data_IF_833305041725
#
_entry.id   IF_833305041725
#
_cell.length_a   1.000
_cell.length_b   1.000
_cell.length_c   1.000
_cell.angle_alpha   90.00
_cell.angle_beta   90.00
_cell.angle_gamma   90.00
#
_symmetry.space_group_name_H-M   'P 1'
#
loop_
_entity.id
_entity.type
_entity.pdbx_description
1 polymer ?
#
# COMPACT_ATOMS: atom_id res chain seq x y z
N UNK A 1 24.26 -10.29 69.21
CA UNK A 1 24.27 -11.48 68.70
C UNK A 1 23.14 -11.51 67.58
N UNK A 2 23.88 -10.75 66.42
CA UNK A 2 24.50 -11.14 64.63
C UNK A 2 23.70 -12.13 63.96
N UNK A 3 22.78 -11.75 63.41
CA UNK A 3 22.92 -12.59 62.07
C UNK A 3 21.49 -12.17 61.38
N UNK A 4 21.89 -10.86 60.43
CA UNK A 4 21.35 -11.39 59.24
C UNK A 4 22.14 -11.13 57.88
N UNK A 5 21.75 -12.06 57.06
CA UNK A 5 22.66 -12.92 56.13
C UNK A 5 22.27 -12.10 55.23
N UNK A 6 23.14 -11.65 54.07
CA UNK A 6 23.71 -11.75 52.79
C UNK A 6 22.19 -11.94 52.02
N UNK A 7 21.27 -11.03 50.83
CA UNK A 7 21.45 -11.34 49.57
C UNK A 7 21.60 -10.39 48.95
N UNK A 8 22.36 -10.75 47.76
CA UNK A 8 23.12 -9.85 46.63
C UNK A 8 21.36 -9.28 45.68
N UNK A 9 21.58 -8.14 45.87
CA UNK A 9 20.65 -7.40 44.52
C UNK A 9 21.44 -8.22 43.28
N UNK A 10 20.60 -9.59 42.83
CA UNK A 10 20.53 -9.61 40.92
C UNK A 10 20.09 -8.11 40.32
N UNK A 11 21.53 -8.06 39.84
CA UNK A 11 21.56 -6.54 38.77
C UNK A 11 20.98 -7.53 37.33
N UNK A 12 19.59 -7.05 37.43
CA UNK A 12 18.11 -7.54 36.51
C UNK A 12 19.22 -6.99 34.94
N UNK A 13 20.08 -7.48 34.30
CA UNK A 13 20.52 -7.35 32.41
C UNK A 13 19.19 -6.30 31.91
N UNK A 14 19.19 -5.47 31.87
CA UNK A 14 18.02 -4.56 30.61
C UNK A 14 17.86 -5.84 29.66
N UNK A 15 16.85 -6.21 28.88
CA UNK A 15 16.46 -6.90 28.19
C UNK A 15 16.85 -6.12 27.12
N UNK A 16 17.71 -6.58 25.83
CA UNK A 16 17.94 -5.36 24.73
C UNK A 16 16.08 -5.33 24.35
N UNK A 17 16.39 -4.22 24.21
CA UNK A 17 14.69 -2.77 23.95
C UNK A 17 14.25 -3.20 22.56
N UNK A 18 13.51 -3.93 22.63
CA UNK A 18 12.72 -4.29 21.25
C UNK A 18 12.38 -3.51 20.57
N UNK A 19 13.03 -3.52 19.56
CA UNK A 19 13.38 -2.23 18.39
C UNK A 19 11.58 -2.13 17.77
N UNK A 20 10.94 -1.24 18.25
CA UNK A 20 9.51 -0.82 17.60
C UNK A 20 9.85 -1.52 16.51
N UNK A 21 9.39 -2.51 15.36
CA UNK A 21 9.08 -2.85 14.22
C UNK A 21 7.93 -1.99 13.53
N UNK A 22 8.29 -1.01 12.63
CA UNK A 22 7.41 0.06 12.03
C UNK A 22 6.34 -0.75 10.64
N UNK A 23 7.45 -1.70 10.33
CA UNK A 23 6.70 -2.56 9.19
C UNK A 23 5.70 -3.46 9.62
N UNK A 24 4.75 -3.76 9.14
CA UNK A 24 3.41 -4.50 9.48
C UNK A 24 2.92 -5.16 8.39
N UNK A 25 2.05 -6.40 8.69
CA UNK A 25 0.96 -6.69 7.24
C UNK A 25 -0.48 -6.18 7.86
N UNK A 26 -0.82 -5.91 6.45
CA UNK A 26 -1.94 -4.99 6.72
C UNK A 26 -3.29 -6.47 6.03
N UNK A 27 -4.42 -6.81 6.64
CA UNK A 27 -5.26 -7.79 6.01
C UNK A 27 -6.54 -7.30 6.26
N UNK A 28 -7.15 -7.33 4.83
CA UNK A 28 -8.66 -6.95 4.98
C UNK A 28 -9.35 -7.32 3.76
N UNK A 29 -10.03 -6.19 3.09
CA UNK A 29 -11.03 -6.34 1.69
C UNK A 29 -10.87 -5.32 1.22
N UNK A 30 -10.81 -5.42 -0.25
CA UNK A 30 -11.27 -4.17 -1.20
C UNK A 30 -12.20 -4.28 -1.87
N UNK A 31 -13.03 -3.22 -2.19
CA UNK A 31 -14.53 -3.09 -2.14
C UNK A 31 -14.67 -2.58 -3.38
N UNK A 32 -15.29 -2.87 -4.66
CA UNK A 32 -15.40 -2.13 -6.32
C UNK A 32 -17.15 -2.04 -6.02
N UNK A 33 -17.53 -0.16 -6.09
CA UNK A 33 -19.09 -0.20 -6.49
C UNK A 33 -19.09 0.54 -7.69
N UNK A 34 -19.43 -0.01 -8.65
CA UNK A 34 -19.62 0.68 -9.62
C UNK A 34 -21.29 1.19 -9.79
N UNK A 35 -21.70 2.54 -9.63
CA UNK A 35 -23.24 2.82 -9.97
C UNK A 35 -23.51 3.16 -11.51
N UNK A 36 -22.77 3.71 -11.97
CA UNK A 36 -22.90 3.92 -13.63
C UNK A 36 -22.37 3.43 -14.59
N UNK A 37 -22.45 3.77 -15.83
CA UNK A 37 -23.80 2.85 -16.32
C UNK A 37 -24.70 1.58 -15.91
N UNK A 38 -23.82 0.97 -15.55
CA UNK A 38 -24.32 -0.39 -14.76
C UNK A 38 -23.84 -0.65 -13.79
N UNK A 39 -24.86 -1.12 -12.86
CA UNK A 39 -24.61 -1.13 -11.50
C UNK A 39 -23.79 -2.78 -11.22
N UNK A 40 -22.80 -2.70 -10.51
CA UNK A 40 -21.63 -3.66 -10.66
C UNK A 40 -21.14 -2.95 -9.19
N UNK A 41 -21.28 -4.18 -7.85
CA UNK A 41 -20.53 -3.99 -6.65
C UNK A 41 -19.97 -5.00 -6.72
N UNK A 42 -18.42 -5.69 -5.69
CA UNK A 42 -17.81 -6.85 -5.33
C UNK A 42 -16.70 -6.35 -4.71
N UNK A 43 -16.62 -7.65 -3.55
CA UNK A 43 -15.77 -6.85 -2.99
C UNK A 43 -14.53 -8.36 -2.38
N UNK A 44 -13.13 -8.23 -2.54
CA UNK A 44 -12.63 -9.69 -1.89
C UNK A 44 -11.73 -9.30 -0.84
N UNK A 45 -10.97 -10.04 -0.17
CA UNK A 45 -10.68 -10.38 1.33
C UNK A 45 -9.08 -10.60 0.56
N UNK A 46 -8.03 -9.23 1.04
CA UNK A 46 -6.70 -9.39 0.74
C UNK A 46 -5.75 -9.02 1.53
N UNK A 47 -4.24 -9.31 1.69
CA UNK A 47 -3.40 -8.49 2.18
C UNK A 47 -2.27 -7.94 1.43
N UNK A 48 -1.84 -6.38 2.29
CA UNK A 48 -0.46 -5.94 1.77
C UNK A 48 0.40 -5.86 2.73
N UNK A 49 1.53 -5.43 2.36
CA UNK A 49 3.14 -5.43 3.32
C UNK A 49 2.97 -3.72 3.37
N UNK A 50 3.15 -3.45 4.31
CA UNK A 50 3.56 -2.48 4.81
C UNK A 50 4.98 -2.08 5.40
N UNK A 51 5.77 -1.78 4.84
CA UNK A 51 7.31 -1.84 4.91
C UNK A 51 7.55 -0.26 5.20
N UNK A 52 8.68 -0.15 6.56
CA UNK A 52 9.35 0.63 6.46
C UNK A 52 10.77 0.93 5.74
N UNK A 53 11.32 1.46 5.12
CA UNK A 53 11.83 1.00 3.71
C UNK A 53 13.34 0.97 4.36
N UNK A 54 13.23 1.71 5.62
CA UNK A 54 15.00 1.12 6.22
C UNK A 54 14.69 -0.15 6.70
N UNK A 55 13.87 -0.45 7.47
CA UNK A 55 14.07 -2.04 7.61
C UNK A 55 14.50 -2.91 6.84
N UNK A 56 14.81 -2.88 5.72
CA UNK A 56 14.77 -3.61 4.83
C UNK A 56 16.72 -3.57 4.23
N UNK A 57 17.30 -4.94 4.14
CA UNK A 57 17.03 -6.24 4.19
C UNK A 57 16.40 -7.14 5.63
N UNK A 58 16.99 -6.29 7.18
CA UNK A 58 16.49 -6.84 8.15
C UNK A 58 15.14 -7.70 8.35
N UNK A 59 14.36 -7.09 8.27
CA UNK A 59 12.79 -6.98 8.37
C UNK A 59 12.33 -9.04 8.18
N UNK A 60 13.04 -9.45 6.99
CA UNK A 60 12.98 -10.61 6.05
C UNK A 60 13.74 -11.59 6.47
N UNK A 61 15.01 -11.17 7.54
CA UNK A 61 16.02 -12.09 7.71
C UNK A 61 15.84 -13.01 8.66
N UNK A 62 14.73 -13.58 9.37
CA UNK A 62 14.52 -14.64 10.39
C UNK A 62 13.55 -15.33 9.45
N UNK A 63 12.83 -14.69 8.19
CA UNK A 63 11.65 -15.50 7.11
C UNK A 63 11.98 -16.39 6.00
N UNK A 64 12.18 -17.33 5.89
CA UNK A 64 12.88 -18.57 4.98
C UNK A 64 12.28 -18.25 3.61
N UNK A 65 10.62 -18.02 3.35
CA UNK A 65 9.90 -17.71 2.29
C UNK A 65 9.99 -16.39 2.23
N UNK A 66 10.02 -15.57 2.20
CA UNK A 66 10.15 -14.09 2.55
C UNK A 66 11.87 -13.17 2.21
N UNK A 67 12.00 -12.26 1.17
CA UNK A 67 13.18 -11.50 0.66
C UNK A 67 13.49 -10.20 0.15
N UNK A 68 14.16 -9.46 0.61
CA UNK A 68 14.57 -7.84 -0.21
C UNK A 68 15.46 -8.05 -0.78
N UNK A 69 16.42 -9.13 -1.17
CA UNK A 69 17.24 -9.44 -1.47
C UNK A 69 17.63 -10.64 -2.82
N UNK A 70 16.79 -11.30 -2.68
CA UNK A 70 16.85 -12.59 -3.91
C UNK A 70 15.67 -12.88 -3.93
N UNK A 71 15.14 -13.70 -4.81
CA UNK A 71 14.31 -14.65 -5.34
C UNK A 71 13.73 -15.33 -4.24
N UNK A 72 12.59 -15.11 -3.47
CA UNK A 72 11.74 -15.90 -2.68
C UNK A 72 10.28 -16.66 -2.75
N UNK A 73 9.22 -16.50 -2.54
CA UNK A 73 7.90 -16.98 -2.65
C UNK A 73 7.13 -15.44 -2.20
N UNK A 74 7.65 -15.14 -0.93
CA UNK A 74 7.83 -13.19 -1.45
C UNK A 74 8.32 -12.36 -1.46
N UNK A 75 8.89 -11.82 -2.65
CA UNK A 75 10.25 -11.12 -2.62
C UNK A 75 9.98 -10.08 -3.01
N UNK A 76 10.68 -8.71 -2.44
CA UNK A 76 10.74 -7.39 -2.44
C UNK A 76 11.40 -7.12 -3.58
N UNK A 77 11.17 -6.57 -4.74
CA UNK A 77 12.17 -6.30 -5.86
C UNK A 77 12.03 -4.89 -6.11
N UNK A 78 13.00 -3.55 -6.08
CA UNK A 78 13.62 -2.45 -6.18
C UNK A 78 12.99 -2.53 -7.49
N UNK A 79 13.18 -3.34 -8.94
CA UNK A 79 12.32 -2.77 -10.37
C UNK A 79 11.67 -2.67 -10.28
N UNK A 80 10.58 -3.56 -9.16
CA UNK A 80 8.66 -3.68 -9.93
C UNK A 80 8.25 -2.25 -8.77
N UNK A 81 8.95 -1.66 -8.64
CA UNK A 81 8.65 0.22 -8.24
C UNK A 81 9.29 1.30 -8.59
N UNK A 82 8.85 2.46 -8.16
CA UNK A 82 9.15 3.79 -9.00
C UNK A 82 10.18 4.12 -8.91
N UNK A 83 10.28 4.83 -10.15
CA UNK A 83 12.20 5.30 -10.32
C UNK A 83 12.86 4.82 -10.86
N UNK A 84 14.34 5.00 -11.42
CA UNK A 84 15.63 3.92 -11.35
C UNK A 84 15.77 2.77 -10.58
N UNK A 85 16.12 1.31 -10.93
CA UNK A 85 15.85 0.48 -9.92
C UNK A 85 17.47 0.28 -9.84
N UNK A 86 18.11 0.95 -9.68
CA UNK A 86 20.01 1.49 -9.00
C UNK A 86 19.62 2.47 -8.19
N UNK A 87 18.65 3.19 -7.87
CA UNK A 87 18.66 4.02 -7.02
C UNK A 87 17.67 3.62 -5.91
N UNK A 88 18.18 3.64 -4.63
CA UNK A 88 17.21 3.31 -3.60
C UNK A 88 15.68 4.19 -3.42
N UNK A 89 15.00 3.06 -2.85
CA UNK A 89 13.34 3.50 -3.33
C UNK A 89 13.37 4.70 -2.22
N UNK A 90 13.22 4.61 -1.42
CA UNK A 90 13.07 5.74 -0.63
C UNK A 90 13.80 7.09 -1.31
N UNK A 91 14.76 7.52 -1.36
CA UNK A 91 15.73 7.98 -2.33
C UNK A 91 14.39 8.64 -3.63
N UNK A 92 14.03 7.58 -4.53
CA UNK A 92 13.65 8.55 -5.72
C UNK A 92 12.07 8.65 -5.32
N UNK A 93 11.31 8.31 -4.65
CA UNK A 93 10.34 8.88 -4.02
C UNK A 93 10.54 10.16 -2.89
N UNK A 94 11.54 10.47 -2.37
CA UNK A 94 12.09 11.91 -1.80
C UNK A 94 11.80 13.17 -2.74
N UNK A 95 12.69 12.04 -4.22
CA UNK A 95 12.84 13.11 -5.17
C UNK A 95 11.97 13.48 -5.51
N UNK A 96 11.06 12.57 -5.83
CA UNK A 96 9.41 12.37 -6.45
C UNK A 96 9.00 13.84 -5.81
N UNK A 97 8.74 13.70 -4.83
CA UNK A 97 8.05 14.80 -3.70
C UNK A 97 8.41 15.99 -3.87
N UNK A 98 10.04 16.17 -3.74
CA UNK A 98 10.76 17.13 -3.75
C UNK A 98 9.72 17.80 -5.32
N UNK A 99 10.40 17.60 -5.86
CA UNK A 99 9.93 17.43 -7.69
C UNK A 99 8.40 18.48 -7.55
N UNK A 100 7.45 17.48 -7.27
CA UNK A 100 6.33 17.77 -7.30
C UNK A 100 5.53 19.05 -6.10
N UNK A 101 6.22 19.08 -4.91
CA UNK A 101 5.56 19.60 -4.06
C UNK A 101 6.47 20.93 -3.19
N UNK A 102 7.67 20.46 -3.98
CA UNK A 102 8.88 21.72 -3.51
C UNK A 102 9.27 21.58 -2.02
N UNK A 103 8.66 20.15 -1.80
CA UNK A 103 9.32 19.65 -0.27
C UNK A 103 10.10 18.73 -0.06
N UNK A 104 11.02 18.45 -0.08
CA UNK A 104 11.56 16.83 0.55
C UNK A 104 11.47 16.27 1.94
N UNK A 105 10.83 15.01 1.77
CA UNK A 105 10.98 14.37 2.93
C UNK A 105 11.61 14.28 3.70
N UNK A 106 11.88 14.24 4.75
CA UNK A 106 13.41 13.89 5.79
C UNK A 106 13.04 13.24 6.54
N UNK A 107 12.14 12.56 6.80
CA UNK A 107 11.88 11.17 8.17
C UNK A 107 11.36 9.75 7.13
N UNK A 108 10.90 9.21 7.84
CA UNK A 108 10.80 7.67 7.03
C UNK A 108 9.87 7.64 5.78
N UNK A 109 9.98 6.54 5.09
CA UNK A 109 9.27 6.41 3.52
C UNK A 109 8.57 5.34 3.84
N UNK A 110 7.32 4.99 3.92
CA UNK A 110 6.65 3.34 4.17
C UNK A 110 5.77 3.26 3.09
N UNK A 111 6.32 2.13 3.11
CA UNK A 111 5.72 1.77 1.33
C UNK A 111 4.17 1.14 1.80
N UNK A 112 2.76 0.47 1.58
CA UNK A 112 1.90 0.28 1.02
C UNK A 112 1.68 -0.77 0.02
N UNK A 113 2.08 -1.83 -0.22
CA UNK A 113 2.38 -2.55 -1.34
C UNK A 113 1.92 -4.28 -1.37
N UNK A 114 1.62 -4.56 -2.61
CA UNK A 114 2.29 -6.10 -3.04
C UNK A 114 3.45 -6.41 -3.55
N UNK A 115 3.97 -7.49 -3.02
CA UNK A 115 5.14 -8.15 -3.22
C UNK A 115 4.96 -8.73 -4.87
N UNK A 116 6.26 -9.35 -5.10
CA UNK A 116 6.54 -10.40 -5.83
C UNK A 116 6.05 -12.10 -4.98
N UNK A 117 4.85 -12.29 -5.57
CA UNK A 117 4.16 -13.92 -4.92
C UNK A 117 4.12 -15.08 -5.92
N UNK A 118 4.96 -15.92 -5.74
CA UNK A 118 5.45 -17.25 -6.68
C UNK A 118 6.18 -16.32 -8.03
N UNK A 119 6.74 -15.77 -7.69
CA UNK A 119 7.52 -14.84 -9.24
C UNK A 119 6.56 -14.01 -9.84
N UNK A 120 5.26 -13.97 -10.15
CA UNK A 120 3.96 -12.96 -10.31
C UNK A 120 4.26 -11.48 -9.88
N UNK A 121 4.24 -10.82 -10.11
CA UNK A 121 3.94 -9.27 -10.13
C UNK A 121 2.84 -9.12 -10.65
N UNK A 122 2.25 -8.73 -9.25
CA UNK A 122 0.55 -8.31 -9.64
C UNK A 122 0.12 -7.20 -8.66
N UNK A 123 0.75 -5.91 -9.15
CA UNK A 123 0.54 -4.53 -7.73
C UNK A 123 0.08 -3.66 -8.79
N UNK A 124 -1.31 -3.55 -8.22
CA UNK A 124 -2.05 -2.13 -9.40
C UNK A 124 -1.79 -0.98 -9.04
N UNK A 125 -1.63 -0.86 -7.46
CA UNK A 125 -1.02 0.60 -6.68
C UNK A 125 -0.45 -0.05 -5.53
N UNK A 126 0.66 0.86 -5.53
CA UNK A 126 1.59 0.96 -4.21
C UNK A 126 1.41 2.46 -3.49
N UNK A 127 1.26 2.99 -2.48
CA UNK A 127 1.14 3.76 -1.63
C UNK A 127 2.37 4.06 -0.89
N UNK A 128 3.04 5.39 -0.51
CA UNK A 128 3.97 5.49 0.07
C UNK A 128 3.15 6.48 1.28
N UNK A 129 4.24 6.70 2.20
CA UNK A 129 3.63 7.63 3.19
C UNK A 129 5.14 8.20 3.80
N UNK A 130 4.88 9.32 3.15
CA UNK A 130 6.19 9.97 3.47
C UNK A 130 6.38 10.87 4.80
N UNK A 131 7.12 10.91 5.42
CA UNK A 131 7.04 11.36 6.87
C UNK A 131 8.43 12.59 7.20
N UNK A 132 7.78 13.69 7.78
CA UNK A 132 8.73 14.45 8.52
C UNK A 132 10.03 14.37 9.28
N UNK A 133 11.15 14.89 9.20
CA UNK A 133 12.10 14.37 10.53
C UNK A 133 11.27 14.39 11.81
N UNK A 134 10.04 15.01 12.13
CA UNK A 134 9.42 14.71 13.30
C UNK A 134 8.66 13.35 13.26
N UNK A 135 8.73 12.27 12.68
CA UNK A 135 7.60 11.44 11.82
C UNK A 135 6.23 11.69 12.14
N UNK A 136 5.84 13.24 11.62
CA UNK A 136 4.01 13.50 11.22
C UNK A 136 4.69 13.23 9.46
N UNK A 137 3.22 12.95 9.28
CA UNK A 137 3.13 12.82 7.48
C UNK A 137 2.99 13.99 6.91
N UNK A 138 3.58 14.20 6.03
CA UNK A 138 3.99 15.23 5.20
C UNK A 138 3.64 15.24 3.49
N UNK A 139 3.65 13.65 3.27
CA UNK A 139 3.04 13.84 1.77
C UNK A 139 2.16 11.90 1.29
N UNK A 140 1.79 11.97 0.68
CA UNK A 140 1.38 10.69 0.13
C UNK A 140 1.69 10.83 -1.28
N UNK A 141 2.33 9.64 -1.57
CA UNK A 141 2.42 8.81 -2.98
C UNK A 141 1.70 7.64 -3.78
N UNK A 142 0.28 8.03 -4.55
CA UNK A 142 -0.01 6.48 -4.86
C UNK A 142 0.37 6.36 -6.40
N UNK A 143 1.41 5.05 -6.37
CA UNK A 143 2.01 5.03 -7.22
C UNK A 143 1.37 3.99 -8.15
N UNK A 144 0.67 4.43 -9.54
CA UNK A 144 -0.47 3.55 -10.03
C UNK A 144 0.13 2.59 -11.38
N UNK A 145 -0.42 1.38 -11.20
CA UNK A 145 0.42 0.50 -12.52
C UNK A 145 -0.61 0.06 -13.43
N UNK A 146 -0.62 0.20 -14.13
CA UNK A 146 -2.04 0.06 -15.70
C UNK A 146 -0.75 -1.54 -16.41
N UNK A 147 -1.48 -2.60 -16.33
CA UNK A 147 -1.65 -3.88 -16.44
C UNK A 147 -2.75 -4.27 -17.54
N UNK A 148 -2.48 -4.37 -18.98
CA UNK A 148 -0.98 -5.17 -18.77
C UNK A 148 -0.03 -4.05 -19.64
N UNK A 149 -0.14 -2.92 -19.94
CA UNK A 149 0.20 -1.75 -20.99
C UNK A 149 1.79 -1.70 -20.10
N UNK A 150 1.62 -1.75 -19.27
CA UNK A 150 2.94 -1.78 -18.35
C UNK A 150 3.61 -0.04 -18.17
N UNK A 151 2.62 0.69 -18.04
CA UNK A 151 2.77 2.24 -17.57
C UNK A 151 2.76 2.16 -16.07
N UNK A 152 3.45 3.39 -15.78
CA UNK A 152 3.15 3.81 -14.20
C UNK A 152 3.27 5.45 -14.15
N UNK A 153 2.36 5.68 -13.54
CA UNK A 153 1.66 7.20 -12.55
C UNK A 153 1.82 7.02 -11.57
N UNK A 154 2.37 8.61 -11.02
CA UNK A 154 2.40 8.69 -9.24
C UNK A 154 1.52 9.94 -9.13
N UNK A 155 0.86 9.77 -8.39
CA UNK A 155 -0.08 11.07 -8.53
C UNK A 155 0.72 11.35 -6.87
N UNK A 156 1.23 12.67 -6.08
CA UNK A 156 1.43 12.98 -5.27
C UNK A 156 0.69 14.03 -4.61
N UNK A 157 0.47 13.83 -3.58
CA UNK A 157 -0.69 14.75 -2.39
C UNK A 157 -0.09 15.49 -1.18
N UNK A 158 -0.46 16.19 -0.99
CA UNK A 158 0.17 16.93 0.15
C UNK A 158 -0.62 16.67 1.51
N UNK A 159 0.28 16.15 2.45
CA UNK A 159 -0.12 15.57 4.15
C UNK A 159 -0.73 17.19 4.60
N UNK A 160 -2.22 17.36 5.19
CA UNK A 160 -2.38 18.50 5.72
C UNK A 160 -2.08 18.43 7.14
N UNK A 161 -0.89 18.62 7.67
CA UNK A 161 -0.69 18.31 9.37
C UNK A 161 -1.50 18.94 10.15
N UNK A 162 -2.70 20.10 9.49
CA UNK A 162 -2.91 20.75 10.37
C UNK A 162 -4.51 20.08 10.99
N UNK A 163 -4.92 18.77 9.95
CA UNK A 163 -6.22 17.99 10.23
C UNK A 163 -5.57 17.24 11.84
N UNK A 164 -6.86 16.77 12.41
CA UNK A 164 -6.67 15.83 13.15
C UNK A 164 -5.83 14.54 12.78
N UNK A 165 -4.78 14.01 13.29
CA UNK A 165 -4.18 12.65 13.14
C UNK A 165 -5.39 11.94 12.83
N UNK A 166 -6.61 10.95 13.81
CA UNK A 166 -7.36 10.38 13.37
C UNK A 166 -8.58 10.67 12.18
N UNK A 167 -8.50 12.16 11.65
CA UNK A 167 -9.49 12.54 10.39
C UNK A 167 -8.67 11.47 9.30
N UNK A 168 -9.46 11.41 8.13
CA UNK A 168 -8.80 11.02 6.84
C UNK A 168 -8.82 12.25 6.11
N UNK A 169 -7.45 12.51 5.28
CA UNK A 169 -6.77 13.40 4.36
C UNK A 169 -8.07 12.89 3.06
N UNK A 170 -8.32 13.95 2.24
CA UNK A 170 -9.18 14.51 1.46
C UNK A 170 -8.56 15.43 0.73
N UNK A 171 -8.36 14.44 -0.91
CA UNK A 171 -8.01 15.76 -1.60
C UNK A 171 -9.08 15.14 -3.07
N UNK A 172 -9.16 16.36 -3.69
CA UNK A 172 -9.69 16.35 -5.23
C UNK A 172 -9.28 16.84 -6.61
N UNK A 173 -9.12 16.21 -7.52
CA UNK A 173 -8.39 16.82 -8.81
C UNK A 173 -8.44 15.68 -10.28
N UNK A 174 -8.45 16.61 -10.90
CA UNK A 174 -8.53 15.91 -12.54
C UNK A 174 -8.12 14.27 -12.89
N UNK A 175 -8.63 13.67 -13.15
CA UNK A 175 -8.21 12.03 -13.37
C UNK A 175 -7.45 12.43 -14.64
N UNK A 176 -5.73 12.21 -14.14
CA UNK A 176 -5.00 12.21 -15.55
C UNK A 176 -4.31 10.93 -16.14
N UNK A 177 -4.80 9.64 -15.62
CA UNK A 177 -4.54 8.43 -15.95
C UNK A 177 -5.38 7.43 -16.27
N UNK A 178 -5.03 6.36 -17.42
CA UNK A 178 -6.08 5.65 -18.20
C UNK A 178 -6.25 4.83 -17.74
N UNK A 179 -6.47 4.14 -16.59
CA UNK A 179 -6.55 3.20 -15.78
C UNK A 179 -7.73 1.96 -16.05
N UNK A 180 -8.83 2.15 -16.05
CA UNK A 180 -10.18 1.27 -16.70
C UNK A 180 -10.43 2.37 -18.38
N UNK A 181 -10.61 0.97 -18.92
CA UNK A 181 -11.77 0.88 -19.80
C UNK A 181 -12.76 1.07 -19.95
N UNK A 182 -13.49 1.12 -18.81
CA UNK A 182 -14.98 1.58 -18.97
C UNK A 182 -15.40 2.94 -18.04
N UNK A 183 -14.15 3.48 -17.98
CA UNK A 183 -14.40 4.83 -17.37
C UNK A 183 -13.81 5.98 -18.20
N UNK A 184 -14.41 7.04 -18.67
CA UNK A 184 -13.95 8.17 -19.25
C UNK A 184 -12.95 9.04 -18.74
N UNK A 185 -12.15 9.68 -19.36
CA UNK A 185 -10.83 10.63 -18.88
C UNK A 185 -11.52 11.50 -18.49
N UNK A 186 -12.70 12.28 -18.97
CA UNK A 186 -13.22 13.18 -18.29
C UNK A 186 -14.09 13.40 -16.84
N UNK A 187 -13.30 13.09 -15.91
CA UNK A 187 -13.51 12.43 -14.77
C UNK A 187 -12.54 13.57 -13.41
N UNK A 188 -12.91 13.72 -12.48
CA UNK A 188 -12.40 13.84 -11.09
C UNK A 188 -11.94 12.70 -10.28
N UNK A 189 -10.72 12.28 -9.60
CA UNK A 189 -10.65 11.95 -8.26
C UNK A 189 -10.65 12.71 -7.27
N UNK A 190 -11.93 11.79 -6.16
CA UNK A 190 -12.11 12.13 -5.03
C UNK A 190 -11.35 10.91 -3.95
N UNK A 191 -9.95 11.31 -3.07
CA UNK A 191 -9.30 10.31 -2.56
C UNK A 191 -9.57 10.92 -1.03
N UNK A 192 -9.97 9.71 -0.40
CA UNK A 192 -9.87 9.21 0.63
C UNK A 192 -8.91 8.76 1.75
N UNK A 193 -8.24 9.22 2.58
CA UNK A 193 -6.80 8.46 2.97
C UNK A 193 -6.59 9.07 4.73
N UNK A 194 -6.67 7.22 5.48
CA UNK A 194 -6.49 7.64 6.69
C UNK A 194 -4.76 7.53 6.93
N UNK A 195 -4.32 8.10 8.04
CA UNK A 195 -3.07 7.49 8.64
C UNK A 195 -3.08 5.97 9.17
N UNK A 196 -1.61 5.13 8.35
CA UNK A 196 -1.70 3.54 8.77
C UNK A 196 -1.72 3.90 10.55
N UNK A 197 -2.30 2.94 11.16
CA UNK A 197 -2.38 2.34 12.42
C UNK A 197 -2.76 1.13 12.85
N UNK A 198 -3.65 0.62 13.73
CA UNK A 198 -4.05 -0.08 13.84
C UNK A 198 -5.10 -0.48 12.97
N UNK A 199 -5.24 0.28 12.04
CA UNK A 199 -6.43 -0.03 10.77
C UNK A 199 -5.71 1.36 9.99
N UNK A 200 -5.78 0.64 8.47
CA UNK A 200 -6.08 1.78 7.46
C UNK A 200 -6.83 1.00 5.95
N UNK A 201 -7.47 2.70 6.22
CA UNK A 201 -8.26 3.31 4.58
C UNK A 201 -7.84 3.82 3.72
N UNK A 202 -7.67 2.91 2.57
CA UNK A 202 -7.73 3.98 1.29
C UNK A 202 -9.21 4.34 0.39
N UNK A 203 -9.97 4.86 -0.31
CA UNK A 203 -10.93 5.47 -1.00
C UNK A 203 -10.73 6.18 -2.28
N UNK A 204 -10.37 5.75 -3.31
CA UNK A 204 -10.43 6.25 -4.73
C UNK A 204 -11.97 6.70 -4.88
N UNK A 205 -12.75 7.70 -4.94
CA UNK A 205 -14.07 7.65 -5.97
C UNK A 205 -14.20 8.86 -7.52
N UNK A 206 -14.44 7.93 -8.65
CA UNK A 206 -14.11 8.95 -9.75
C UNK A 206 -15.70 9.92 -9.45
N UNK A 207 -15.40 10.96 -10.06
CA UNK A 207 -16.83 12.01 -9.75
C UNK A 207 -17.21 12.48 -11.44
N UNK A 208 -18.17 12.29 -12.00
CA UNK A 208 -18.58 13.29 -13.03
C UNK A 208 -19.91 14.27 -12.40
N UNK A 209 -20.12 15.10 -13.69
CA UNK A 209 -21.44 16.24 -13.36
C UNK A 209 -22.70 15.78 -12.89
N UNK A 210 -22.79 14.09 -12.64
CA UNK A 210 -23.90 13.57 -12.42
C UNK A 210 -24.33 12.78 -10.98
N UNK A 211 -22.07 13.03 -9.82
CA UNK A 211 -22.48 12.66 -9.04
C UNK A 211 -21.11 11.49 -9.37
N UNK A 212 -20.93 10.10 -8.25
CA UNK A 212 -20.25 9.19 -8.27
C UNK A 212 -20.73 8.06 -9.19
N UNK A 213 -19.75 7.83 -10.29
CA UNK A 213 -20.16 6.10 -11.14
C UNK A 213 -19.53 5.26 -10.32
N UNK A 214 -18.34 5.15 -10.18
CA UNK A 214 -17.80 4.91 -9.25
C UNK A 214 -16.43 4.78 -8.12
N UNK A 215 -16.44 3.63 -7.08
CA UNK A 215 -15.71 3.87 -5.74
C UNK A 215 -15.14 2.68 -5.87
N UNK A 216 -13.62 2.46 -5.17
CA UNK A 216 -13.00 1.42 -5.06
C UNK A 216 -12.98 1.39 -3.19
N UNK A 217 -12.69 0.81 -2.48
CA UNK A 217 -12.20 1.01 -1.27
C UNK A 217 -11.47 -0.28 -0.54
N UNK A 218 -10.38 0.52 0.00
CA UNK A 218 -9.41 -0.64 1.04
C UNK A 218 -9.77 -0.65 2.48
N UNK A 219 -9.50 -1.44 2.84
CA UNK A 219 -9.75 -1.10 4.77
C UNK A 219 -9.67 -2.70 5.09
N UNK A 220 -8.12 -1.84 5.54
CA UNK A 220 -7.33 -3.21 6.29
C UNK A 220 -6.87 -2.51 7.88
N UNK A 221 -6.81 -4.26 8.64
CA UNK A 221 -6.55 -3.72 9.96
C UNK A 221 -4.92 -4.26 9.61
N UNK A 222 -4.18 -3.89 11.02
CA UNK A 222 -3.31 -4.49 11.25
C UNK A 222 -2.53 -5.28 11.98
N UNK A 223 -1.63 -6.11 11.30
CA UNK A 223 -1.16 -7.44 12.13
C UNK A 223 0.38 -7.63 12.18
N UNK A 224 1.10 -7.53 12.90
CA UNK A 224 2.59 -7.94 13.16
C UNK A 224 3.25 -8.58 12.44
N UNK A 225 4.42 -8.14 11.91
CA UNK A 225 5.20 -9.26 10.81
C UNK A 225 5.88 -10.32 11.57
N UNK A 226 5.57 -10.74 12.58
CA UNK A 226 6.03 -12.18 13.04
C UNK A 226 6.50 -13.31 11.89
N UNK A 227 7.49 -13.75 12.50
CA UNK A 227 7.91 -15.35 11.18
C UNK A 227 6.68 -15.87 10.91
N UNK A 228 5.57 -16.66 12.10
CA UNK A 228 4.15 -17.04 11.92
C UNK A 228 3.35 -16.38 11.17
N UNK A 229 2.90 -15.27 11.83
CA UNK A 229 2.30 -14.47 10.59
C UNK A 229 2.43 -13.93 9.42
N UNK A 230 3.81 -14.10 8.64
CA UNK A 230 4.17 -13.91 7.34
C UNK A 230 3.69 -15.33 6.60
N UNK A 231 4.19 -16.24 7.44
CA UNK A 231 4.25 -17.74 6.74
C UNK A 231 2.62 -17.91 6.60
N UNK A 232 1.91 -17.81 8.01
CA UNK A 232 0.27 -17.92 7.55
C UNK A 232 -0.01 -17.38 6.36
N UNK A 233 0.01 -16.32 6.16
CA UNK A 233 -0.36 -14.99 5.18
C UNK A 233 0.08 -15.72 3.66
N UNK A 234 1.18 -16.50 3.56
CA UNK A 234 1.68 -16.55 2.09
C UNK A 234 0.18 -18.65 2.23
N UNK A 235 0.39 -19.15 3.15
CA UNK A 235 -0.33 -20.24 2.99
C UNK A 235 -1.94 -20.38 3.08
N UNK A 236 -2.22 -18.62 3.63
CA UNK A 236 -3.72 -18.28 3.17
C UNK A 236 -4.03 -18.33 1.81
N UNK A 237 -3.09 -17.36 0.93
CA UNK A 237 -3.11 -16.63 0.25
C UNK A 237 -2.35 -17.08 -1.10
N UNK A 238 -1.83 -18.46 -1.28
CA UNK A 238 -0.90 -18.79 -2.50
C UNK A 238 -1.73 -17.89 -3.47
N UNK A 239 -2.76 -18.40 -3.94
CA UNK A 239 -3.12 -18.54 -4.52
C UNK A 239 -3.92 -16.76 -5.15
N UNK A 240 -3.95 -15.84 -4.13
CA UNK A 240 -4.27 -14.79 -4.31
C UNK A 240 -4.11 -14.14 -5.30
N UNK A 241 -2.96 -13.86 -6.00
CA UNK A 241 -2.40 -12.88 -7.24
C UNK A 241 -3.41 -13.52 -8.60
N UNK A 242 -3.50 -14.57 -8.60
CA UNK A 242 -4.31 -15.17 -9.73
C UNK A 242 -5.70 -15.38 -9.17
N UNK A 243 -6.52 -15.60 -8.22
CA UNK A 243 -7.40 -14.99 -7.79
C UNK A 243 -8.36 -13.79 -8.20
N UNK A 244 -7.02 -12.74 -7.98
CA UNK A 244 -7.33 -11.26 -7.76
C UNK A 244 -7.23 -10.96 -9.61
N UNK A 245 -6.43 -11.81 -10.35
CA UNK A 245 -6.36 -11.38 -11.77
C UNK A 245 -7.65 -11.71 -12.73
N UNK A 246 -8.15 -12.92 -11.80
CA UNK A 246 -9.31 -14.45 -12.35
C UNK A 246 -10.58 -13.09 -12.15
N UNK A 247 -10.40 -12.61 -10.64
CA UNK A 247 -11.78 -11.77 -10.69
C UNK A 247 -11.83 -10.49 -11.54
N UNK A 248 -10.97 -9.87 -11.56
CA UNK A 248 -10.46 -8.74 -12.53
C UNK A 248 -11.49 -9.14 -14.29
N UNK A 249 -10.47 -9.90 -14.24
CA UNK A 249 -11.07 -10.59 -15.55
C UNK A 249 -12.24 -10.62 -15.96
N UNK A 250 -13.18 -11.50 -15.03
CA UNK A 250 -14.62 -11.96 -14.65
C UNK A 250 -15.09 -10.98 -14.65
N UNK A 251 -15.04 -10.16 -14.01
CA UNK A 251 -15.36 -8.88 -13.71
C UNK A 251 -15.82 -7.87 -15.05
N UNK A 252 -14.55 -7.11 -15.62
CA UNK A 252 -14.75 -7.02 -16.79
C UNK A 252 -15.34 -8.04 -18.52
N UNK A 253 -15.53 -8.92 -18.09
CA UNK A 253 -16.36 -9.44 -18.73
C UNK A 253 -17.64 -9.18 -18.64
N UNK A 254 -18.10 -9.89 -17.70
CA UNK A 254 -19.38 -9.54 -16.90
C UNK A 254 -19.55 -7.65 -17.34
N UNK A 255 -19.38 -6.92 -17.24
CA UNK A 255 -19.12 -6.17 -17.39
C UNK A 255 -19.03 -5.32 -19.00
N UNK A 256 -18.98 -5.75 -20.04
CA UNK A 256 -18.65 -6.05 -21.63
C UNK A 256 -19.98 -7.08 -21.66
N UNK A 257 -20.10 -8.02 -21.13
CA UNK A 257 -21.85 -8.59 -21.55
C UNK A 257 -22.87 -7.97 -21.19
N UNK A 258 -22.82 -6.79 -19.88
CA UNK A 258 -23.98 -6.30 -19.61
C UNK A 258 -23.85 -4.89 -20.51
N UNK A 259 -23.11 -4.85 -21.78
CA UNK A 259 -22.98 -3.19 -22.46
C UNK A 259 -22.52 -2.40 -22.09
N UNK A 260 -21.34 -2.02 -21.03
CA UNK A 260 -20.49 -1.40 -20.72
C UNK A 260 -20.13 -0.92 -22.32
N UNK A 261 -19.59 1.03 -21.96
CA UNK A 261 -18.76 1.23 -22.94
C UNK A 261 -17.31 0.88 -23.12
N UNK A 262 -16.54 0.37 -23.74
CA UNK A 262 -15.36 0.29 -24.08
C UNK A 262 -14.55 1.52 -24.66
N UNK A 263 -13.69 2.30 -23.77
CA UNK A 263 -12.91 2.93 -24.28
C UNK A 263 -11.72 2.65 -24.55
N UNK A 264 -11.38 2.94 -25.78
CA UNK A 264 -9.63 2.33 -25.91
C UNK A 264 -8.57 2.84 -25.56
N UNK A 265 -7.69 2.31 -25.16
CA UNK A 265 -6.21 3.00 -24.77
C UNK A 265 -6.00 4.16 -25.41
N UNK A 266 -5.52 5.15 -25.44
CA UNK A 266 -4.89 6.28 -25.85
C UNK A 266 -3.69 5.52 -26.53
#
# INVERSE_FOLDING_TARGET
MTAVNCLLGEDAIPEPDAQVVSSCLYIGKVTHVRSRPVHNAFSYSLFMVYLDLAELPLLFANSWFWSAEKPAWAWFRRADHLGNPEQPLDQAVRDLVAERLGARPEGPIRLLTNLRYWGCNMNPVSFYYCYDSRGRPAAFVAEVNNTPWGEQHCYVLPWDATRPRDAAQTWRHSKDFHVSPFLPMEMEYAWSVTEPRDSLTVTIANFDAQGSPFQASLSLKRREPTPANLSRTLLRYPCMTAKIVATIYWQALKLWWKGAVYYPHP
#
